data_IF_393714973819
#
_entry.id   IF_393714973819
#
_cell.length_a   1.000
_cell.length_b   1.000
_cell.length_c   1.000
_cell.angle_alpha   90.00
_cell.angle_beta   90.00
_cell.angle_gamma   90.00
#
_symmetry.space_group_name_H-M   'P 1'
#
loop_
_entity.id
_entity.type
_entity.pdbx_description
1 polymer ?
#
# COMPACT_ATOMS: atom_id res chain seq x y z
N UNK A 1 -22.70 2.90 -0.78
CA UNK A 1 -21.42 1.30 -0.10
C UNK A 1 -21.08 2.31 1.33
N UNK A 2 -21.12 1.97 2.78
CA UNK A 2 -21.10 2.12 3.69
C UNK A 2 -19.65 1.92 3.28
N UNK A 3 -18.51 2.66 4.62
CA UNK A 3 -17.19 1.77 5.33
C UNK A 3 -16.96 1.32 5.53
N UNK A 4 -17.91 0.55 6.14
CA UNK A 4 -17.84 -1.19 7.13
C UNK A 4 -18.14 -2.07 5.74
N UNK A 5 -18.67 -1.95 4.35
CA UNK A 5 -19.23 -2.69 3.76
C UNK A 5 -17.83 -2.75 2.71
N UNK A 6 -17.41 -1.77 2.20
CA UNK A 6 -16.23 -1.21 1.22
C UNK A 6 -15.32 -2.28 2.44
N UNK A 7 -14.69 -1.95 3.50
CA UNK A 7 -14.05 -2.82 4.00
C UNK A 7 -14.27 -4.24 4.38
N UNK A 8 -15.01 -5.08 4.20
CA UNK A 8 -15.67 -5.95 3.77
C UNK A 8 -15.35 -6.50 2.74
N UNK A 9 -15.72 -5.64 1.83
CA UNK A 9 -15.95 -6.55 0.17
C UNK A 9 -14.17 -6.52 -0.03
N UNK A 10 -13.41 -5.92 0.02
CA UNK A 10 -12.05 -5.50 -0.42
C UNK A 10 -11.11 -6.75 0.30
N UNK A 11 -10.99 -7.33 -0.97
CA UNK A 11 -9.88 -8.51 -0.52
C UNK A 11 -8.40 -8.40 -1.67
N UNK A 12 -7.11 -9.07 -1.00
CA UNK A 12 -5.70 -8.91 -1.05
C UNK A 12 -6.24 -9.55 -2.88
N UNK A 13 -6.12 -8.97 -4.30
CA UNK A 13 -5.79 -9.29 -5.41
C UNK A 13 -4.56 -9.75 -5.57
N UNK A 14 -4.46 -10.94 -6.18
CA UNK A 14 -3.23 -11.72 -6.66
C UNK A 14 -2.89 -11.87 -8.60
N UNK A 15 -4.12 -11.64 -8.85
CA UNK A 15 -4.14 -11.83 -9.78
C UNK A 15 -4.60 -10.61 -10.63
N UNK A 16 -4.32 -10.40 -12.27
CA UNK A 16 -5.05 -8.40 -12.93
C UNK A 16 -4.78 -8.90 -14.22
N UNK A 17 -6.19 -8.24 -14.59
CA UNK A 17 -6.25 -7.63 -15.96
C UNK A 17 -4.80 -7.12 -16.56
N UNK A 18 -4.77 -7.07 -17.82
CA UNK A 18 -3.67 -6.25 -18.23
C UNK A 18 -4.10 -4.42 -18.87
N UNK A 19 -5.42 -4.25 -18.79
CA UNK A 19 -5.97 -3.74 -18.75
C UNK A 19 -5.43 -2.03 -17.95
N UNK A 20 -4.94 -1.28 -18.58
CA UNK A 20 -4.16 -0.03 -18.18
C UNK A 20 -5.51 0.62 -17.02
N UNK A 21 -4.84 1.30 -15.80
CA UNK A 21 -5.63 2.49 -14.62
C UNK A 21 -5.79 3.24 -15.23
N UNK A 22 -7.17 3.81 -15.53
CA UNK A 22 -7.45 5.25 -16.01
C UNK A 22 -6.74 6.55 -15.00
N UNK A 23 -6.17 7.46 -15.61
CA UNK A 23 -5.40 8.31 -15.07
C UNK A 23 -6.01 9.18 -13.86
N UNK A 24 -7.69 9.17 -13.81
CA UNK A 24 -8.26 9.65 -12.96
C UNK A 24 -8.68 8.93 -11.87
N UNK A 25 -9.02 7.72 -11.71
CA UNK A 25 -9.34 6.69 -10.94
C UNK A 25 -7.50 6.46 -9.94
N UNK A 26 -6.52 7.10 -11.00
CA UNK A 26 -5.24 6.62 -10.32
C UNK A 26 -5.21 7.89 -9.01
N UNK A 27 -5.55 9.31 -10.09
CA UNK A 27 -5.29 10.16 -9.19
C UNK A 27 -6.16 9.98 -8.01
N UNK A 28 -7.23 9.47 -8.00
CA UNK A 28 -8.57 9.91 -6.69
C UNK A 28 -7.45 8.81 -5.48
N UNK A 29 -7.10 7.75 -6.11
CA UNK A 29 -6.39 6.87 -5.20
C UNK A 29 -5.25 7.07 -4.34
N UNK A 30 -4.22 8.22 -5.08
CA UNK A 30 -3.01 9.02 -4.87
C UNK A 30 -3.80 10.40 -3.70
N UNK A 31 -4.91 10.84 -4.27
CA UNK A 31 -5.88 11.90 -3.10
C UNK A 31 -5.53 11.53 -1.79
N UNK A 32 -6.52 10.07 -2.36
CA UNK A 32 -6.72 9.35 -0.71
C UNK A 32 -5.41 9.25 0.30
N UNK A 33 -4.41 8.84 -0.01
CA UNK A 33 -3.31 8.53 0.38
C UNK A 33 -2.59 9.98 0.93
N UNK A 34 -3.01 11.66 0.30
CA UNK A 34 -2.68 12.65 0.47
C UNK A 34 -3.12 12.82 1.68
N UNK A 35 -4.44 12.72 1.82
CA UNK A 35 -5.74 13.44 2.79
C UNK A 35 -5.64 11.92 4.32
N UNK A 36 -5.05 10.96 4.10
CA UNK A 36 -4.34 10.35 5.42
C UNK A 36 -3.63 11.18 6.24
N UNK A 37 -4.52 10.60 7.61
CA UNK A 37 -3.99 11.35 8.50
C UNK A 37 -1.73 10.94 9.12
N UNK A 38 -1.09 12.01 9.42
CA UNK A 38 0.15 11.31 9.49
C UNK A 38 0.73 12.50 11.20
N UNK A 39 1.49 11.37 12.29
CA UNK A 39 2.01 12.16 13.14
C UNK A 39 2.31 13.74 12.92
N UNK A 40 1.72 14.56 13.63
CA UNK A 40 1.92 16.32 13.84
C UNK A 40 1.60 16.69 12.66
N UNK A 41 1.12 16.33 11.94
CA UNK A 41 0.88 16.19 9.74
C UNK A 41 2.31 16.87 8.82
N UNK A 42 3.34 15.84 9.55
CA UNK A 42 4.60 16.23 9.05
C UNK A 42 4.45 15.29 7.57
N UNK A 43 3.71 14.47 7.10
CA UNK A 43 3.58 14.00 5.83
C UNK A 43 4.65 13.66 5.23
N UNK A 44 5.20 12.61 6.12
CA UNK A 44 6.69 11.77 5.29
C UNK A 44 6.25 11.12 4.10
N UNK A 45 5.37 10.40 3.83
CA UNK A 45 4.93 9.81 3.15
C UNK A 45 5.63 10.21 1.74
N UNK A 46 6.07 8.99 0.95
CA UNK A 46 6.89 9.10 -0.60
C UNK A 46 6.42 7.80 -1.01
N UNK A 47 5.60 8.33 -2.47
CA UNK A 47 4.82 7.16 -3.22
C UNK A 47 5.49 7.30 -4.42
N UNK A 48 6.11 6.10 -5.17
CA UNK A 48 6.61 6.40 -6.20
C UNK A 48 5.90 5.04 -7.19
N UNK A 49 5.21 6.31 -8.08
CA UNK A 49 4.03 5.31 -8.95
C UNK A 49 4.71 4.79 -10.55
N UNK A 50 5.46 3.31 -10.22
CA UNK A 50 5.50 2.51 -11.12
C UNK A 50 4.70 1.73 -11.98
N UNK A 51 4.66 2.32 -13.33
CA UNK A 51 4.06 2.05 -14.16
C UNK A 51 4.69 1.80 -15.73
N UNK A 52 5.89 2.17 -15.76
CA UNK A 52 7.04 1.88 -16.88
C UNK A 52 7.05 0.47 -16.37
N UNK A 53 7.03 -0.20 -17.97
CA UNK A 53 7.65 -1.61 -17.99
C UNK A 53 9.07 -2.25 -17.51
N UNK A 54 10.16 -1.18 -18.16
CA UNK A 54 11.27 -1.07 -18.18
C UNK A 54 11.29 -1.61 -15.87
N UNK A 55 10.50 -0.32 -15.45
CA UNK A 55 10.71 -0.14 -14.00
C UNK A 55 10.10 -1.70 -12.94
N UNK A 56 8.76 -1.78 -13.96
CA UNK A 56 8.02 -2.93 -13.30
C UNK A 56 9.05 -4.04 -13.46
N UNK A 57 9.36 -4.58 -14.19
CA UNK A 57 10.47 -5.85 -14.48
C UNK A 57 11.85 -5.82 -13.00
N UNK A 58 12.24 -4.36 -13.35
CA UNK A 58 13.65 -4.05 -12.11
C UNK A 58 12.44 -4.49 -10.86
N UNK A 59 11.34 -4.20 -10.22
CA UNK A 59 10.88 -4.70 -9.57
C UNK A 59 10.72 -6.32 -9.40
N UNK A 60 10.22 -6.40 -10.71
CA UNK A 60 10.10 -8.29 -10.42
C UNK A 60 11.26 -9.18 -10.09
N UNK A 61 12.45 -8.82 -10.66
CA UNK A 61 13.64 -9.40 -10.00
C UNK A 61 13.98 -9.01 -8.83
N UNK A 62 13.37 -8.41 -8.39
CA UNK A 62 13.38 -8.55 -6.56
C UNK A 62 12.93 -9.17 -5.77
N UNK A 63 11.97 -8.71 -6.45
CA UNK A 63 10.45 -9.05 -5.76
C UNK A 63 9.16 -9.48 -6.53
N UNK A 64 9.24 -11.35 -6.21
CA UNK A 64 8.22 -12.31 -6.84
C UNK A 64 6.76 -11.48 -6.20
N UNK A 65 6.37 -10.76 -5.79
CA UNK A 65 4.68 -10.46 -5.28
C UNK A 65 4.10 -9.06 -5.71
N UNK A 66 4.91 -9.16 -7.14
CA UNK A 66 4.53 -7.72 -7.99
C UNK A 66 2.94 -8.26 -8.85
N UNK A 67 2.89 -9.53 -9.22
CA UNK A 67 1.97 -10.42 -9.39
C UNK A 67 1.56 -9.98 -11.06
N UNK A 68 2.73 -9.03 -11.79
CA UNK A 68 2.30 -8.84 -13.13
C UNK A 68 1.50 -7.70 -13.28
N UNK A 69 1.51 -7.28 -12.09
CA UNK A 69 0.32 -5.69 -12.08
C UNK A 69 0.15 -4.46 -13.16
N UNK A 70 -0.11 -3.83 -13.17
CA UNK A 70 0.07 -2.42 -14.62
C UNK A 70 0.58 -1.46 -13.63
N UNK A 71 0.19 -1.46 -12.79
CA UNK A 71 0.50 -0.13 -12.12
C UNK A 71 1.09 -0.79 -10.30
N UNK A 72 2.36 -0.60 -9.70
CA UNK A 72 2.55 -0.91 -8.82
C UNK A 72 2.92 0.90 -8.44
N UNK A 73 2.34 0.88 -6.68
CA UNK A 73 2.48 2.00 -5.81
C UNK A 73 3.61 1.35 -4.90
N UNK A 74 4.84 1.81 -4.88
CA UNK A 74 6.00 1.87 -3.92
C UNK A 74 5.79 2.55 -2.75
N UNK A 75 5.51 2.31 -1.46
CA UNK A 75 5.19 3.12 -0.19
C UNK A 75 6.35 3.51 0.74
N UNK A 76 6.76 4.42 0.96
CA UNK A 76 8.03 4.99 1.29
C UNK A 76 7.65 6.06 2.66
N UNK A 77 8.58 6.49 3.22
CA UNK A 77 8.63 7.35 3.94
C UNK A 77 10.33 8.15 3.99
N UNK A 78 10.21 9.10 4.11
CA UNK A 78 11.40 10.33 4.24
C UNK A 78 12.14 10.24 5.78
N UNK A 79 12.68 9.77 6.24
CA UNK A 79 13.19 9.92 7.51
C UNK A 79 13.97 10.78 7.92
N UNK A 80 13.94 11.85 7.28
CA UNK A 80 14.09 13.07 8.15
C UNK A 80 12.62 14.36 8.26
N UNK A 81 11.73 13.22 7.78
CA UNK A 81 10.43 14.43 8.05
C UNK A 81 9.42 13.67 9.11
N UNK A 82 10.08 12.22 9.14
CA UNK A 82 8.93 11.21 9.98
C UNK A 82 9.34 11.96 11.09
N UNK A 83 7.92 12.29 12.22
CA UNK A 83 8.54 12.41 13.35
C UNK A 83 8.73 11.53 14.56
N UNK A 84 9.68 12.30 15.16
CA UNK A 84 10.41 11.12 16.39
C UNK A 84 9.79 11.47 17.61
N UNK A 85 9.77 10.88 18.40
CA UNK A 85 9.19 10.25 19.84
C UNK A 85 10.21 10.49 20.85
N UNK A 86 10.44 11.89 21.22
CA UNK A 86 11.18 12.53 22.46
C UNK A 86 11.22 11.49 23.60
N UNK A 87 10.24 10.73 23.75
CA UNK A 87 9.79 10.18 25.50
C UNK A 87 10.41 8.70 24.70
N UNK A 88 10.36 8.46 24.15
CA UNK A 88 10.66 6.93 23.39
C UNK A 88 11.61 7.05 22.80
N UNK A 89 12.93 6.77 22.63
CA UNK A 89 14.23 7.27 21.28
C UNK A 89 14.60 5.54 20.82
N UNK A 90 14.74 6.20 19.64
CA UNK A 90 14.42 5.22 18.65
C UNK A 90 13.56 4.82 17.71
N UNK A 91 12.13 5.03 18.73
CA UNK A 91 10.45 5.41 18.19
C UNK A 91 10.59 6.61 17.28
N UNK A 92 10.21 5.90 16.07
CA UNK A 92 9.70 7.41 14.89
C UNK A 92 8.20 6.62 13.96
N UNK A 93 7.22 7.64 13.54
CA UNK A 93 6.27 7.45 13.25
C UNK A 93 6.35 6.98 11.57
N UNK A 94 7.36 7.03 10.83
CA UNK A 94 7.58 6.73 9.47
C UNK A 94 6.58 5.61 8.92
N UNK A 95 6.96 4.32 9.58
CA UNK A 95 6.63 3.44 8.80
C UNK A 95 4.95 3.30 9.29
N UNK A 96 4.24 3.90 10.57
CA UNK A 96 2.73 4.05 11.07
C UNK A 96 1.97 4.98 9.67
N UNK A 97 2.86 5.87 10.00
CA UNK A 97 2.45 7.38 8.77
C UNK A 97 2.37 6.61 7.34
N UNK A 98 3.32 5.93 6.80
CA UNK A 98 3.28 4.64 5.91
C UNK A 98 2.24 3.89 5.57
N UNK A 99 1.61 3.11 6.90
CA UNK A 99 1.06 2.30 6.74
C UNK A 99 -0.55 2.61 6.73
N UNK A 100 -0.84 3.87 7.35
CA UNK A 100 -2.01 4.71 7.54
C UNK A 100 -2.08 5.34 6.17
N UNK A 101 -1.47 5.70 5.06
CA UNK A 101 -1.48 6.20 3.54
C UNK A 101 -1.25 4.97 2.86
N UNK A 102 -1.35 4.39 3.17
CA UNK A 102 -1.29 3.24 2.18
C UNK A 102 -2.35 2.50 2.30
N UNK A 103 -3.60 2.09 3.78
CA UNK A 103 -4.78 1.43 3.89
C UNK A 103 -5.45 2.80 3.01
N UNK A 104 -5.87 3.99 3.43
CA UNK A 104 -6.32 5.13 2.23
C UNK A 104 -6.19 4.86 1.38
N UNK A 105 -5.07 4.48 0.16
CA UNK A 105 -4.56 3.77 -1.21
C UNK A 105 -5.54 2.95 -1.19
N UNK A 106 -5.66 2.08 -0.45
CA UNK A 106 -5.99 0.91 -0.88
C UNK A 106 -7.69 0.28 -0.55
N UNK A 107 -8.00 1.27 0.19
CA UNK A 107 -9.38 1.47 0.32
C UNK A 107 -10.35 2.25 -0.89
N UNK A 108 -9.52 3.18 -1.08
CA UNK A 108 -9.77 4.04 -1.87
C UNK A 108 -9.81 2.92 -3.54
N UNK A 109 -9.08 2.67 -3.95
CA UNK A 109 -8.34 1.44 -4.93
C UNK A 109 -9.92 0.77 -5.18
N UNK A 110 -10.43 0.23 -3.99
CA UNK A 110 -11.41 -0.81 -4.17
C UNK A 110 -13.03 -0.32 -4.24
N UNK A 111 -12.78 1.17 -3.67
CA UNK A 111 -14.08 1.80 -4.29
C UNK A 111 -14.20 2.34 -5.66
N UNK A 112 -13.10 2.36 -6.38
CA UNK A 112 -13.10 2.78 -7.76
C UNK A 112 -13.11 1.42 -8.55
N UNK A 113 -13.07 0.48 -8.22
CA UNK A 113 -13.22 -1.32 -8.61
C UNK A 113 -11.80 -1.56 -9.24
N UNK A 114 -10.96 -0.93 -8.92
CA UNK A 114 -9.78 -1.20 -8.85
C UNK A 114 -8.97 -2.52 -7.47
N UNK A 115 -8.41 -3.66 -8.11
CA UNK A 115 -7.98 -4.36 -6.75
C UNK A 115 -6.36 -4.34 -6.57
N UNK A 116 -5.95 -4.68 -5.43
CA UNK A 116 -5.19 -4.42 -4.62
C UNK A 116 -4.10 -5.57 -3.76
N UNK A 117 -3.12 -5.80 -3.89
CA UNK A 117 -2.88 -6.02 -2.63
C UNK A 117 -1.44 -5.71 -2.05
N UNK A 118 -2.05 -5.58 -0.57
CA UNK A 118 -0.75 -4.94 0.37
C UNK A 118 0.58 -5.79 0.34
N UNK A 119 1.87 -5.50 0.21
CA UNK A 119 2.70 -6.35 0.00
C UNK A 119 4.22 -6.09 1.04
N UNK A 120 4.30 -6.81 2.11
CA UNK A 120 5.51 -6.59 2.77
C UNK A 120 6.47 -7.85 2.66
N UNK A 121 6.04 -8.70 1.62
CA UNK A 121 7.92 -9.69 1.89
C UNK A 121 8.10 -9.60 1.00
N UNK A 122 9.14 -8.35 1.15
CA UNK A 122 10.12 -8.21 0.46
C UNK A 122 11.77 -7.60 0.96
N UNK A 123 12.76 -7.46 0.44
CA UNK A 123 14.20 -6.70 0.85
C UNK A 123 13.72 -5.25 0.64
N UNK A 124 13.45 -4.41 1.72
CA UNK A 124 13.39 -3.14 1.45
C UNK A 124 14.59 -1.97 0.85
N UNK A 125 15.86 -2.51 1.02
CA UNK A 125 16.62 -2.02 0.20
C UNK A 125 17.15 -2.37 -1.21
N UNK A 126 16.85 -3.84 -1.80
CA UNK A 126 16.72 -4.21 -3.21
C UNK A 126 15.80 -4.14 -4.13
N UNK A 127 14.41 -3.22 -3.04
CA UNK A 127 14.03 -2.57 -4.12
C UNK A 127 14.39 -0.85 -3.93
N UNK A 128 14.74 -0.51 -3.18
CA UNK A 128 15.06 0.93 -3.33
C UNK A 128 16.49 1.03 -4.22
N UNK A 129 17.47 0.15 -4.02
CA UNK A 129 18.21 -0.36 -5.32
C UNK A 129 17.79 -0.13 -6.62
N UNK A 130 16.67 -1.13 -6.66
CA UNK A 130 16.30 -0.66 -8.06
C UNK A 130 15.26 0.49 -8.72
N UNK A 131 15.27 0.96 -8.13
CA UNK A 131 14.42 2.06 -8.26
C UNK A 131 15.11 3.28 -8.00
N UNK A 132 16.56 3.14 -7.78
CA UNK A 132 17.67 4.33 -7.34
C UNK A 132 17.03 5.35 -6.32
N UNK A 133 16.27 5.09 -5.48
CA UNK A 133 15.23 5.60 -4.27
C UNK A 133 16.89 6.46 -3.45
N UNK A 134 16.65 7.69 -2.91
CA UNK A 134 17.49 8.22 -2.08
C UNK A 134 17.56 7.72 -0.97
N UNK A 135 18.51 8.01 -0.25
CA UNK A 135 19.03 7.33 0.92
C UNK A 135 18.34 7.51 1.81
N UNK A 136 17.65 8.63 2.62
CA UNK A 136 16.92 9.21 3.27
C UNK A 136 15.29 8.63 3.41
N UNK A 137 15.02 7.88 2.51
CA UNK A 137 13.94 7.07 2.09
C UNK A 137 13.67 5.40 2.31
N UNK A 138 12.71 5.56 3.40
CA UNK A 138 12.52 3.95 3.89
C UNK A 138 11.19 3.26 3.04
N UNK A 139 11.64 2.32 2.08
CA UNK A 139 10.48 1.68 1.48
C UNK A 139 9.35 0.64 2.87
N UNK A 140 8.36 0.93 2.78
CA UNK A 140 7.25 0.46 3.92
C UNK A 140 6.78 -0.90 3.14
N UNK A 141 6.15 -0.60 2.20
CA UNK A 141 4.89 -1.39 1.65
C UNK A 141 5.18 -1.46 0.11
N UNK A 142 4.54 -2.21 -0.52
CA UNK A 142 4.42 -1.97 -2.44
C UNK A 142 2.67 -2.19 -2.25
N UNK A 143 2.04 -1.73 -3.19
CA UNK A 143 0.30 -1.61 -3.33
C UNK A 143 0.38 -1.95 -5.15
N UNK A 144 0.98 -3.64 -5.67
CA UNK A 144 0.24 -3.32 -6.73
C UNK A 144 -1.46 -3.50 -7.29
N UNK A 145 -1.78 -2.60 -7.87
CA UNK A 145 -3.01 -2.28 -8.54
C UNK A 145 -3.08 -2.40 -9.73
N UNK A 146 -4.44 -3.06 -9.90
CA UNK A 146 -5.03 -3.53 -11.34
C UNK A 146 -6.50 -3.77 -11.55
N UNK A 147 -7.13 -3.79 -12.33
CA UNK A 147 -8.13 -4.75 -12.62
C UNK A 147 -8.33 -6.32 -12.13
N UNK A 148 -8.93 -6.96 -11.20
CA UNK A 148 -9.09 -7.83 -11.12
C UNK A 148 -9.06 -8.99 -12.27
N UNK A 149 -8.36 -9.86 -12.40
CA UNK A 149 -8.43 -11.33 -13.13
C UNK A 149 -9.87 -11.75 -13.05
N UNK A 150 -10.04 -11.84 -14.32
CA UNK A 150 -11.48 -12.94 -14.32
C UNK A 150 -11.47 -14.33 -13.49
N UNK A 151 -12.25 -14.94 -12.60
CA UNK A 151 -11.74 -15.78 -12.01
C UNK A 151 -11.45 -15.14 -10.55
N UNK A 152 -10.50 -13.87 -10.04
CA UNK A 152 -9.89 -13.51 -9.22
C UNK A 152 -10.90 -13.43 -8.05
N UNK A 153 -10.43 -14.31 -6.81
CA UNK A 153 -11.40 -14.55 -5.90
C UNK A 153 -10.44 -13.85 -4.37
N UNK A 154 -11.48 -14.31 -3.31
CA UNK A 154 -10.41 -13.49 -1.97
C UNK A 154 -10.20 -15.03 -1.79
N UNK A 155 -9.00 -14.87 -0.89
CA UNK A 155 -8.41 -16.39 -0.01
C UNK A 155 -9.87 -17.22 0.99
N UNK A 156 -10.01 -18.46 0.50
CA UNK A 156 -10.58 -19.20 1.90
C UNK A 156 -10.60 -18.48 2.85
N UNK A 157 -9.52 -17.67 4.00
CA UNK A 157 -9.49 -17.14 4.76
C UNK A 157 -9.72 -15.68 5.24
N UNK A 158 -10.53 -15.18 3.95
CA UNK A 158 -10.67 -13.70 4.05
C UNK A 158 -11.42 -13.53 4.59
N UNK A 159 -12.93 -14.39 4.54
CA UNK A 159 -14.23 -13.87 5.65
C UNK A 159 -13.70 -14.46 7.46
N UNK A 160 -12.83 -15.28 7.49
CA UNK A 160 -12.14 -15.61 8.89
C UNK A 160 -12.08 -14.54 9.68
N UNK A 161 -12.79 -14.05 11.04
CA UNK A 161 -12.38 -13.20 11.78
C UNK A 161 -12.76 -13.68 13.11
N UNK A 162 -11.51 -13.65 14.12
CA UNK A 162 -11.65 -13.50 15.06
C UNK A 162 -12.35 -12.83 16.52
N UNK A 163 -13.47 -13.60 16.99
CA UNK A 163 -14.33 -12.73 18.00
C UNK A 163 -13.75 -11.65 18.48
N UNK A 164 -14.85 -10.65 18.90
CA UNK A 164 -14.34 -8.91 19.28
C UNK A 164 -13.82 -9.09 20.09
N UNK A 165 -14.42 -10.48 21.12
CA UNK A 165 -14.03 -10.21 22.58
C UNK A 165 -12.41 -10.71 22.45
N UNK A 166 -11.78 -11.34 21.49
CA UNK A 166 -10.43 -11.42 21.08
C UNK A 166 -9.18 -10.34 20.97
N UNK A 167 -10.06 -9.33 20.89
CA UNK A 167 -9.43 -8.23 20.37
C UNK A 167 -9.66 -6.87 20.65
N UNK A 168 -10.85 -7.07 21.46
CA UNK A 168 -11.51 -5.67 22.61
C UNK A 168 -11.34 -6.09 23.76
N UNK A 169 -10.71 -5.19 24.89
CA UNK A 169 -11.52 -5.67 26.11
C UNK A 169 -12.00 -3.67 26.54
N UNK A 170 -12.82 -4.18 27.74
CA UNK A 170 -13.57 -2.52 28.71
C UNK A 170 -13.10 -2.69 29.54
N UNK A 171 -12.76 -1.72 29.89
CA UNK A 171 -11.66 -1.14 31.02
C UNK A 171 -12.16 -0.12 31.69
#
# INVERSE_FOLDING_TARGET
MTFLELAKARYSVRSFQPTAIEDAKLEAILQAGRVAPTACNNQPQKIYVVKGEESRKKLAEVCRYTFDAPVILVIAYDKERDWKNRRMPGYSSGETDAAIVCTHMMLAAWEQGIGSCWVGAFAADAISAALSLPENVRVTAMLPLGYPAEGAAPAPFHTEKRPLTDTVEFL
#
